data_IF_513334287284
#
_entry.id   IF_513334287284
#
_cell.length_a   1.000
_cell.length_b   1.000
_cell.length_c   1.000
_cell.angle_alpha   90.00
_cell.angle_beta   90.00
_cell.angle_gamma   90.00
#
_symmetry.space_group_name_H-M   'P 1'
#
loop_
_entity.id
_entity.type
_entity.pdbx_description
1 polymer ?
#
# COMPACT_ATOMS: atom_id res chain seq x y z
N UNK A 1 -13.64 22.67 4.75
CA UNK A 1 -12.27 22.70 5.03
C UNK A 1 -11.97 21.07 5.68
N UNK A 2 -11.28 20.26 4.42
CA UNK A 2 -10.65 19.18 4.93
C UNK A 2 -9.36 18.59 4.35
N UNK A 3 -8.74 19.66 5.32
CA UNK A 3 -7.10 19.37 4.85
C UNK A 3 -6.49 18.11 5.42
N UNK A 4 -6.63 18.22 6.60
CA UNK A 4 -6.25 17.23 7.57
C UNK A 4 -6.34 15.69 7.50
N UNK A 5 -7.65 16.02 6.52
CA UNK A 5 -7.66 13.87 6.20
C UNK A 5 -7.11 14.43 5.18
N UNK A 6 -6.75 14.05 3.88
CA UNK A 6 -6.36 13.97 2.95
C UNK A 6 -4.81 14.59 3.19
N UNK A 7 -4.51 15.34 3.89
CA UNK A 7 -2.73 15.21 4.16
C UNK A 7 -2.25 14.11 5.10
N UNK A 8 -3.12 13.97 6.22
CA UNK A 8 -3.11 12.36 6.63
C UNK A 8 -2.83 10.95 5.89
N UNK A 9 -4.35 11.19 4.63
CA UNK A 9 -4.11 9.59 4.09
C UNK A 9 -2.70 9.79 3.10
N UNK A 10 -2.43 11.39 2.72
CA UNK A 10 -1.10 11.39 1.42
C UNK A 10 0.40 10.78 2.61
N UNK A 11 0.56 11.05 3.75
CA UNK A 11 1.56 10.94 4.66
C UNK A 11 1.24 9.16 5.06
N UNK A 12 0.18 8.75 5.18
CA UNK A 12 0.33 7.09 5.49
C UNK A 12 0.49 6.53 3.98
N UNK A 13 0.07 7.02 3.05
CA UNK A 13 0.10 6.49 1.60
C UNK A 13 1.41 6.44 1.50
N UNK A 14 2.21 7.43 1.44
CA UNK A 14 4.49 7.51 1.81
C UNK A 14 4.86 6.34 2.39
N UNK A 15 4.10 6.42 3.64
CA UNK A 15 5.12 5.28 4.40
C UNK A 15 4.53 3.99 4.11
N UNK A 16 3.04 3.52 3.62
CA UNK A 16 3.10 2.27 2.99
C UNK A 16 3.81 2.08 1.89
N UNK A 17 4.02 2.93 1.04
CA UNK A 17 4.54 3.07 -0.52
C UNK A 17 6.31 2.37 -0.07
N UNK A 18 6.65 3.06 0.76
CA UNK A 18 7.93 2.55 1.21
C UNK A 18 7.86 1.63 1.77
N UNK A 19 7.25 1.07 2.67
CA UNK A 19 6.78 -0.13 3.22
C UNK A 19 7.01 -1.58 2.37
N UNK A 20 5.61 -1.17 1.33
CA UNK A 20 5.53 -2.25 0.31
C UNK A 20 6.68 -2.56 -0.49
N UNK A 21 7.10 -1.17 -1.13
CA UNK A 21 8.23 -1.20 -2.27
C UNK A 21 9.46 -2.16 -1.78
N UNK A 22 10.10 -1.92 -0.18
CA UNK A 22 10.78 -2.86 0.46
C UNK A 22 10.83 -3.95 0.33
N UNK A 23 9.65 -4.60 0.94
CA UNK A 23 8.78 -5.90 0.40
C UNK A 23 8.95 -6.40 -0.73
N UNK A 24 8.51 -5.90 -1.68
CA UNK A 24 8.26 -6.14 -3.10
C UNK A 24 10.19 -6.21 -3.84
N UNK A 25 10.91 -5.26 -3.34
CA UNK A 25 12.13 -5.57 -3.60
C UNK A 25 13.02 -6.83 -2.70
N UNK A 26 12.30 -7.25 -1.64
CA UNK A 26 12.95 -8.64 -1.45
C UNK A 26 12.34 -10.00 -2.37
N UNK A 27 11.42 -9.50 -2.47
CA UNK A 27 10.84 -11.11 -3.49
C UNK A 27 11.57 -11.16 -4.66
N UNK A 28 11.29 -9.43 -5.53
CA UNK A 28 12.46 -9.60 -6.56
C UNK A 28 14.30 -10.27 -6.70
N UNK A 29 14.60 -10.01 -5.30
CA UNK A 29 15.72 -10.43 -5.16
C UNK A 29 15.90 -11.72 -4.43
N UNK A 30 14.88 -12.42 -4.21
CA UNK A 30 14.61 -13.61 -3.84
C UNK A 30 14.45 -14.81 -5.17
N UNK A 31 14.07 -13.87 -6.10
CA UNK A 31 13.33 -14.40 -7.77
C UNK A 31 12.07 -14.53 -7.75
N UNK A 32 11.67 -14.00 -7.25
CA UNK A 32 10.25 -14.36 -6.82
C UNK A 32 9.36 -13.26 -8.03
N UNK A 33 8.47 -13.45 -8.81
CA UNK A 33 7.80 -12.55 -9.89
C UNK A 33 6.53 -12.30 -9.21
N UNK A 34 6.82 -10.67 -9.08
CA UNK A 34 5.64 -10.27 -8.24
C UNK A 34 4.36 -10.12 -9.86
N UNK A 35 3.61 -10.43 -9.42
CA UNK A 35 2.58 -10.46 -10.35
C UNK A 35 1.47 -9.38 -9.86
N UNK A 36 0.49 -9.23 -10.51
CA UNK A 36 -0.69 -8.59 -10.07
C UNK A 36 -1.74 -9.13 -9.31
N UNK A 37 -1.74 -10.54 -9.06
CA UNK A 37 -2.65 -11.59 -8.19
C UNK A 37 -2.05 -11.23 -7.15
N UNK A 38 -0.30 -11.15 -6.92
CA UNK A 38 0.61 -11.43 -5.41
C UNK A 38 0.25 -9.61 -5.16
N UNK A 39 0.33 -8.59 -5.76
CA UNK A 39 0.10 -7.32 -5.45
C UNK A 39 -1.32 -7.57 -4.56
N UNK A 40 -2.25 -7.60 -5.43
CA UNK A 40 -3.51 -7.61 -4.82
C UNK A 40 -3.93 -8.35 -3.15
N UNK A 41 -3.42 -9.84 -3.35
CA UNK A 41 -3.44 -10.47 -2.04
C UNK A 41 -2.71 -9.66 -0.90
N UNK A 42 -1.55 -9.17 -1.57
CA UNK A 42 -0.79 -8.29 -0.48
C UNK A 42 -1.28 -7.11 0.03
N UNK A 43 -2.28 -6.55 -0.54
CA UNK A 43 -2.63 -5.39 -0.35
C UNK A 43 -4.10 -5.91 0.59
N UNK A 44 -4.82 -6.83 0.45
CA UNK A 44 -5.61 -7.25 1.10
C UNK A 44 -5.19 -7.75 2.50
N UNK A 45 -4.07 -8.10 2.26
CA UNK A 45 -3.36 -9.07 3.76
C UNK A 45 -2.77 -7.67 4.74
N UNK A 46 -2.16 -6.64 4.17
CA UNK A 46 -2.05 -5.49 4.67
C UNK A 46 -2.75 -4.71 5.39
N UNK A 47 -3.94 -4.57 4.39
CA UNK A 47 -5.22 -4.01 5.12
C UNK A 47 -6.06 -4.74 6.73
N UNK A 48 -6.23 -5.81 6.40
CA UNK A 48 -6.84 -6.74 7.26
C UNK A 48 -5.40 -6.80 8.86
N UNK A 49 -4.21 -6.91 8.48
CA UNK A 49 -3.09 -6.58 9.63
C UNK A 49 -3.27 -5.18 9.93
N UNK A 50 -3.70 -3.92 9.06
CA UNK A 50 -3.46 -2.89 10.18
C UNK A 50 -4.60 -2.69 10.62
N UNK A 51 -6.00 -2.73 10.39
CA UNK A 51 -7.16 -2.98 10.69
C UNK A 51 -7.43 -3.45 12.21
N UNK A 52 -6.87 -4.87 12.25
CA UNK A 52 -6.76 -5.22 13.54
C UNK A 52 -5.77 -5.06 14.78
N UNK A 53 -5.05 -4.05 13.81
CA UNK A 53 -3.70 -3.25 14.81
C UNK A 53 -4.46 -1.63 15.46
N UNK A 54 -5.37 -1.63 14.09
CA UNK A 54 -5.75 0.32 14.17
C UNK A 54 -7.49 0.11 15.36
N UNK A 55 -6.60 0.01 17.24
CA UNK A 55 -8.05 0.65 17.74
C UNK A 55 -7.90 2.09 17.88
N UNK A 56 -7.35 2.90 17.00
CA UNK A 56 -7.17 4.18 17.12
C UNK A 56 -7.27 5.55 15.82
N UNK A 57 -7.00 4.81 14.61
CA UNK A 57 -6.94 5.12 13.86
C UNK A 57 -8.19 5.22 12.87
N UNK A 58 -8.86 6.39 12.09
CA UNK A 58 -10.19 6.17 11.12
C UNK A 58 -9.71 4.83 10.24
N UNK A 59 -10.49 3.68 10.02
CA UNK A 59 -10.36 2.75 9.33
C UNK A 59 -10.69 3.31 7.75
N UNK A 60 -10.96 4.05 7.45
CA UNK A 60 -11.60 4.60 6.42
C UNK A 60 -9.89 5.26 5.29
N UNK A 61 -9.27 6.09 6.58
CA UNK A 61 -7.69 7.12 6.12
C UNK A 61 -6.91 5.48 5.65
N UNK A 62 -7.03 4.66 6.62
CA UNK A 62 -6.21 3.78 6.89
C UNK A 62 -5.93 2.74 5.22
N UNK A 63 -7.40 2.59 5.04
CA UNK A 63 -7.91 1.90 3.53
C UNK A 63 -7.56 2.49 2.55
N UNK A 64 -7.89 4.16 2.40
CA UNK A 64 -7.29 5.13 1.58
C UNK A 64 -5.80 5.02 1.18
N UNK A 65 -4.96 5.40 2.23
CA UNK A 65 -3.80 5.59 1.84
C UNK A 65 -2.88 4.18 1.31
N UNK A 66 -3.71 3.18 2.04
CA UNK A 66 -2.95 1.73 1.43
C UNK A 66 -3.56 1.53 -0.11
N UNK A 67 -4.79 1.60 -0.42
CA UNK A 67 -5.32 1.61 -1.75
C UNK A 67 -4.43 2.72 -2.89
N UNK A 68 -4.13 3.90 -2.38
CA UNK A 68 -3.19 5.07 -2.82
C UNK A 68 -1.88 4.47 -3.05
N UNK A 69 -1.32 3.51 -2.37
CA UNK A 69 0.37 3.48 -2.37
C UNK A 69 -0.06 2.17 -3.87
N UNK A 70 -0.79 1.22 -3.37
CA UNK A 70 -0.92 -0.18 -4.55
C UNK A 70 -0.97 0.41 -5.71
N UNK A 71 -1.70 1.52 -5.82
CA UNK A 71 -2.01 2.19 -6.90
C UNK A 71 -1.14 2.37 -7.64
N UNK A 72 -0.15 3.14 -6.87
CA UNK A 72 0.90 4.18 -7.42
C UNK A 72 2.15 3.24 -7.97
N UNK A 73 2.40 1.47 -7.26
CA UNK A 73 3.27 0.69 -7.43
C UNK A 73 2.63 0.12 -8.65
N UNK A 74 1.47 -0.09 -9.10
CA UNK A 74 0.93 -0.62 -10.09
C UNK A 74 0.90 0.06 -11.34
N UNK A 75 1.05 1.21 -11.11
CA UNK A 75 1.60 2.30 -12.15
C UNK A 75 3.35 1.91 -12.29
N UNK A 76 3.99 2.17 -11.71
CA UNK A 76 5.55 2.19 -11.96
C UNK A 76 5.53 0.97 -12.34
N UNK A 77 5.08 -0.45 -11.86
CA UNK A 77 5.82 -1.95 -12.66
C UNK A 77 4.88 -2.35 -13.61
N UNK A 78 4.08 -1.58 -14.30
CA UNK A 78 3.33 -1.75 -15.16
C UNK A 78 4.17 -1.95 -16.68
N UNK A 79 4.12 -2.97 -17.61
CA UNK A 79 5.52 -2.79 -18.25
C UNK A 79 5.08 -1.60 -19.38
N UNK A 80 5.52 -0.45 -19.95
CA UNK A 80 5.83 1.00 -20.81
C UNK A 80 5.74 -0.19 -21.89
N UNK A 81 4.27 -0.06 -22.35
CA UNK A 81 4.22 -0.93 -23.78
C UNK A 81 5.14 0.17 -24.46
#
# INVERSE_FOLDING_TARGET
>A
MIPEREDLVEYLARLFFQRIMQELDTFDAAGLHVDRNLLHNFNISLKEQMLDQTVLADQEIVEEAIDKAFNEIARIREPKH
#
